data_IF_997416063865
#
_entry.id   IF_997416063865
#
_cell.length_a   1.000
_cell.length_b   1.000
_cell.length_c   1.000
_cell.angle_alpha   90.00
_cell.angle_beta   90.00
_cell.angle_gamma   90.00
#
_symmetry.space_group_name_H-M   'P 1'
#
loop_
_entity.id
_entity.type
_entity.pdbx_description
1 polymer ?
#
# COMPACT_ATOMS: atom_id res chain seq x y z
N UNK A 1 18.81 -5.28 18.43
CA UNK A 1 17.75 -5.07 17.00
C UNK A 1 17.27 -3.73 16.07
N UNK A 2 18.02 -4.04 15.34
CA UNK A 2 17.50 -3.07 14.05
C UNK A 2 16.55 -2.71 13.44
N UNK A 3 15.63 -1.87 13.31
CA UNK A 3 13.97 -2.21 12.69
C UNK A 3 14.44 -1.34 11.49
N UNK A 4 13.88 -2.56 10.67
CA UNK A 4 14.12 -2.22 9.36
C UNK A 4 13.72 -0.76 8.93
N UNK A 5 14.52 -0.09 8.35
CA UNK A 5 14.02 1.53 8.11
C UNK A 5 12.93 1.79 7.08
N UNK A 6 12.36 1.84 6.55
CA UNK A 6 10.78 2.56 5.45
C UNK A 6 11.74 3.90 5.16
N UNK A 7 11.48 4.61 4.17
CA UNK A 7 11.04 5.68 3.39
C UNK A 7 10.78 6.71 4.32
N UNK A 8 9.71 6.50 5.28
CA UNK A 8 9.12 7.29 6.51
C UNK A 8 9.83 7.66 7.16
N UNK A 9 11.07 6.50 8.11
CA UNK A 9 11.55 7.12 8.96
C UNK A 9 13.45 7.23 8.86
N UNK A 10 13.57 7.41 7.10
CA UNK A 10 14.22 7.96 7.31
C UNK A 10 14.75 9.15 6.76
N UNK A 11 13.34 9.55 6.11
CA UNK A 11 12.64 10.66 6.24
C UNK A 11 12.96 11.34 7.24
N UNK A 12 12.27 10.91 8.57
CA UNK A 12 12.04 11.89 9.63
C UNK A 12 13.23 12.14 10.75
N UNK A 13 14.08 10.43 10.42
CA UNK A 13 15.53 11.19 10.71
C UNK A 13 16.69 11.78 10.30
N UNK A 14 16.36 12.46 8.57
CA UNK A 14 16.92 13.24 7.60
C UNK A 14 16.46 14.75 8.84
N UNK A 15 15.38 14.89 8.33
CA UNK A 15 14.80 16.29 8.96
C UNK A 15 15.59 16.39 10.49
N UNK A 16 15.08 15.64 11.55
CA UNK A 16 15.89 15.77 12.50
C UNK A 16 17.65 15.98 12.41
N UNK A 17 18.17 16.00 11.39
CA UNK A 17 19.94 15.73 11.31
C UNK A 17 19.97 17.15 10.16
N UNK A 18 18.58 18.04 10.44
CA UNK A 18 18.87 19.66 9.78
C UNK A 18 18.44 19.52 8.35
N UNK A 19 17.94 18.60 7.69
CA UNK A 19 17.22 18.40 6.56
C UNK A 19 15.98 18.66 6.85
N UNK A 20 14.93 19.61 6.84
CA UNK A 20 13.51 20.34 7.02
C UNK A 20 12.58 19.69 5.48
N UNK A 21 13.05 20.20 4.53
CA UNK A 21 12.65 20.47 3.46
C UNK A 21 12.31 19.17 2.94
N UNK A 22 12.94 17.90 3.69
CA UNK A 22 12.98 16.87 2.57
C UNK A 22 11.58 15.76 2.76
N UNK A 23 11.12 15.55 1.47
CA UNK A 23 10.05 14.71 0.96
C UNK A 23 9.98 13.31 0.79
N UNK A 24 9.08 12.45 1.42
CA UNK A 24 8.65 10.79 1.35
C UNK A 24 9.46 10.12 0.45
N UNK A 25 8.64 10.87 -0.91
CA UNK A 25 8.51 10.78 -2.23
C UNK A 25 10.41 10.63 -2.69
N UNK A 26 11.45 12.05 -2.07
CA UNK A 26 12.75 11.82 -2.94
C UNK A 26 13.70 10.74 -2.05
N UNK A 27 13.44 10.57 -0.57
CA UNK A 27 13.42 9.20 0.42
C UNK A 27 13.59 7.93 -0.51
N UNK A 28 11.95 7.76 -1.02
CA UNK A 28 12.20 6.31 -1.61
C UNK A 28 12.72 6.59 -3.12
N UNK A 29 12.87 7.28 -3.57
CA UNK A 29 13.63 7.05 -5.36
C UNK A 29 14.92 6.96 -4.50
N UNK A 30 15.55 7.70 -4.29
CA UNK A 30 17.01 7.19 -3.35
C UNK A 30 17.08 6.22 -3.19
N UNK A 31 16.42 5.82 -2.61
CA UNK A 31 16.30 4.27 -1.75
C UNK A 31 16.47 3.05 -3.22
N UNK A 32 15.67 3.38 -3.84
CA UNK A 32 15.64 2.61 -5.16
C UNK A 32 16.75 2.89 -5.99
N UNK A 33 17.10 3.56 -6.00
CA UNK A 33 18.47 3.52 -7.15
C UNK A 33 19.44 3.51 -6.39
N UNK A 34 19.64 3.30 -4.90
CA UNK A 34 21.02 3.07 -4.62
C UNK A 34 20.48 1.10 -4.01
N UNK A 35 19.25 0.22 -4.69
CA UNK A 35 19.46 -1.12 -4.20
C UNK A 35 18.49 -1.04 -2.65
N UNK A 36 18.36 -0.01 -2.08
CA UNK A 36 18.10 0.01 -0.66
C UNK A 36 16.27 -0.41 -0.51
N UNK A 37 15.84 -1.57 0.10
CA UNK A 37 14.64 -1.99 0.46
C UNK A 37 14.83 -2.15 2.04
N UNK A 38 13.57 -2.05 2.33
CA UNK A 38 13.05 -2.03 3.61
C UNK A 38 12.41 -3.44 3.97
N UNK A 39 12.98 -4.06 5.17
CA UNK A 39 12.22 -5.35 5.45
C UNK A 39 11.14 -5.12 6.47
N UNK A 40 10.34 -3.66 6.62
CA UNK A 40 9.31 -3.69 7.18
C UNK A 40 8.19 -4.12 6.68
N UNK A 41 7.43 -5.00 7.12
CA UNK A 41 5.99 -5.72 7.02
C UNK A 41 5.09 -4.63 6.04
N UNK A 42 4.77 -5.29 5.06
CA UNK A 42 4.18 -4.65 3.91
C UNK A 42 2.69 -4.58 4.84
N UNK A 43 1.54 -3.41 4.76
CA UNK A 43 0.15 -4.07 4.72
C UNK A 43 -0.53 -4.97 4.23
N UNK A 44 -1.04 -5.86 5.08
CA UNK A 44 -1.89 -6.76 4.40
C UNK A 44 -3.33 -6.64 3.70
N UNK A 45 -3.05 -5.77 2.72
CA UNK A 45 -3.91 -5.34 2.10
C UNK A 45 -5.09 -6.62 1.62
N UNK A 46 -4.65 -7.70 1.52
CA UNK A 46 -5.19 -8.96 0.81
C UNK A 46 -6.07 -9.27 1.83
N UNK A 47 -6.09 -9.33 3.50
CA UNK A 47 -6.51 -9.84 4.44
C UNK A 47 -8.00 -8.83 5.25
N UNK A 48 -8.68 -9.12 4.94
CA UNK A 48 -10.26 -8.44 5.09
C UNK A 48 -10.11 -8.29 6.87
N UNK A 49 -10.21 -7.48 7.40
CA UNK A 49 -10.57 -7.41 8.27
C UNK A 49 -11.73 -8.27 9.30
N UNK A 50 -11.73 -9.04 10.15
CA UNK A 50 -12.85 -9.82 10.83
C UNK A 50 -14.12 -9.77 10.96
N UNK A 51 -14.26 -8.24 10.60
CA UNK A 51 -15.50 -7.81 11.31
C UNK A 51 -16.28 -6.98 9.55
N UNK A 52 -15.22 -7.34 8.91
CA UNK A 52 -16.00 -7.21 7.59
C UNK A 52 -17.19 -8.08 7.13
N UNK A 53 -18.02 -7.60 6.64
CA UNK A 53 -19.58 -8.40 5.77
C UNK A 53 -18.46 -8.61 4.40
N UNK A 54 -18.46 -9.75 4.37
CA UNK A 54 -18.14 -10.63 2.75
C UNK A 54 -19.45 -10.41 1.55
N UNK A 55 -19.25 -9.94 1.24
CA UNK A 55 -20.51 -9.82 0.03
C UNK A 55 -20.24 -10.66 -1.12
N UNK A 56 -20.68 -12.05 -1.48
CA UNK A 56 -21.22 -12.46 -2.50
C UNK A 56 -20.89 -12.10 -4.12
N UNK A 57 -20.10 -12.31 -4.79
CA UNK A 57 -20.17 -11.52 -6.09
C UNK A 57 -21.27 -12.01 -7.18
N UNK A 58 -22.57 -11.25 -6.84
CA UNK A 58 -23.99 -11.90 -7.26
C UNK A 58 -23.75 -12.35 -8.58
N UNK A 59 -23.16 -11.94 -9.40
CA UNK A 59 -22.70 -11.90 -10.99
C UNK A 59 -22.26 -13.27 -11.63
N UNK A 60 -21.58 -14.00 -10.32
CA UNK A 60 -19.85 -14.82 -10.87
C UNK A 60 -20.86 -15.97 -11.47
N UNK A 61 -22.23 -16.53 -11.74
CA UNK A 61 -22.59 -17.64 -12.06
C UNK A 61 -24.00 -16.80 -13.09
N UNK A 62 -24.25 -15.73 -13.65
CA UNK A 62 -24.87 -14.92 -14.08
C UNK A 62 -24.40 -14.94 -15.85
N UNK A 63 -25.47 -15.78 -16.31
CA UNK A 63 -25.48 -15.34 -17.78
C UNK A 63 -25.79 -14.18 -18.50
N UNK A 64 -25.38 -13.57 -18.90
CA UNK A 64 -25.89 -12.17 -19.24
C UNK A 64 -26.05 -12.54 -21.13
N UNK A 65 -27.36 -12.78 -21.36
CA UNK A 65 -28.15 -12.84 -22.92
C UNK A 65 -28.77 -11.88 -23.45
N UNK A 66 -28.80 -10.54 -22.53
CA UNK A 66 -29.55 -9.56 -23.21
C UNK A 66 -29.49 -7.77 -22.81
N UNK A 67 -29.28 -6.86 -23.33
CA UNK A 67 -28.80 -5.72 -23.49
C UNK A 67 -29.79 -5.35 -22.01
N UNK A 68 -29.12 -4.49 -20.88
CA UNK A 68 -29.30 -4.25 -19.59
C UNK A 68 -29.90 -4.50 -18.59
N UNK A 69 -29.65 -6.34 -18.71
CA UNK A 69 -29.96 -7.52 -18.10
C UNK A 69 -29.86 -7.28 -16.47
N UNK A 70 -28.58 -6.47 -15.92
CA UNK A 70 -28.26 -6.06 -14.54
C UNK A 70 -28.07 -4.67 -14.09
N UNK A 71 -28.37 -3.77 -15.23
CA UNK A 71 -28.75 -2.53 -14.78
C UNK A 71 -30.21 -2.27 -14.96
N UNK A 72 -31.09 -1.53 -14.09
CA UNK A 72 -32.37 -1.05 -13.95
C UNK A 72 -32.16 0.25 -13.45
#
# INVERSE_FOLDING_TARGET
MLGSRGARQIRDRLRRRGYPKINRKRVARLMRQMGISSVAPRPNTSKPHPGHKIYPYLLRNVKIDRVNQVWS
#
